data_IF_738340102811
#
_entry.id   IF_738340102811
#
_cell.length_a   1.000
_cell.length_b   1.000
_cell.length_c   1.000
_cell.angle_alpha   90.00
_cell.angle_beta   90.00
_cell.angle_gamma   90.00
#
_symmetry.space_group_name_H-M   'P 1'
#
loop_
_entity.id
_entity.type
_entity.pdbx_description
1 polymer ?
#
# COMPACT_ATOMS: atom_id res chain seq x y z
N UNK A 1 14.75 9.06 -9.36
CA UNK A 1 13.48 9.07 -8.20
C UNK A 1 13.03 9.82 -7.28
N UNK A 2 12.40 10.14 -7.02
CA UNK A 2 11.30 11.16 -6.77
C UNK A 2 10.36 10.73 -5.47
N UNK A 3 10.81 10.40 -4.40
CA UNK A 3 9.92 9.44 -3.68
C UNK A 3 9.25 10.66 -2.85
N UNK A 4 7.96 10.24 -2.80
CA UNK A 4 6.56 11.40 -1.75
C UNK A 4 7.69 11.10 -0.45
N UNK A 5 7.83 12.09 0.85
CA UNK A 5 8.08 12.15 1.42
C UNK A 5 7.29 11.51 2.63
N UNK A 6 7.32 10.18 3.31
CA UNK A 6 6.17 9.47 4.23
C UNK A 6 5.61 10.06 5.06
N UNK A 7 6.12 11.20 5.54
CA UNK A 7 5.43 11.86 6.64
C UNK A 7 4.00 13.05 5.83
N UNK A 8 3.98 13.33 4.68
CA UNK A 8 3.27 13.96 3.93
C UNK A 8 2.16 13.12 3.52
N UNK A 9 2.85 11.66 3.28
CA UNK A 9 1.51 11.00 3.20
C UNK A 9 0.70 10.21 3.92
N UNK A 10 1.36 10.29 5.10
CA UNK A 10 0.95 10.00 6.29
C UNK A 10 0.16 10.68 7.00
N UNK A 11 0.26 12.33 7.19
CA UNK A 11 -0.42 12.80 7.20
C UNK A 11 -2.20 13.00 6.58
N UNK A 12 -1.74 12.47 5.42
CA UNK A 12 -3.39 12.37 4.33
C UNK A 12 -3.76 11.12 4.93
N UNK A 13 -3.41 9.78 5.17
CA UNK A 13 -3.43 9.22 4.91
C UNK A 13 -4.81 8.59 6.72
N UNK A 14 -4.02 9.55 7.38
CA UNK A 14 -4.94 9.80 9.10
C UNK A 14 -5.74 10.68 9.01
N UNK A 15 -5.41 11.82 8.31
CA UNK A 15 -6.90 12.91 8.42
C UNK A 15 -8.03 12.92 7.55
N UNK A 16 -7.61 11.80 6.13
CA UNK A 16 -8.63 11.65 4.72
C UNK A 16 -9.15 10.28 5.07
N UNK A 17 -8.66 9.18 5.91
CA UNK A 17 -9.05 7.87 5.75
C UNK A 17 -9.12 7.67 7.52
N UNK A 18 -10.44 6.33 7.67
CA UNK A 18 -10.42 5.86 8.94
C UNK A 18 -9.64 4.67 9.05
N UNK A 19 -9.21 3.85 9.61
CA UNK A 19 -8.49 2.09 9.95
C UNK A 19 -9.06 1.44 9.42
N UNK A 20 -9.04 0.31 8.23
CA UNK A 20 -8.95 -0.46 7.33
C UNK A 20 -10.14 0.36 6.28
N UNK A 21 -9.64 1.87 5.81
CA UNK A 21 -10.30 2.11 4.74
C UNK A 21 -9.32 1.72 3.86
N UNK A 22 -9.79 1.60 2.74
CA UNK A 22 -8.76 1.69 1.28
C UNK A 22 -8.42 3.11 0.55
N UNK A 23 -7.54 2.63 0.21
CA UNK A 23 -6.60 4.22 0.09
C UNK A 23 -5.84 3.71 -1.85
N UNK A 24 -6.38 4.23 -2.61
CA UNK A 24 -6.08 4.20 -4.11
C UNK A 24 -4.79 5.16 -4.35
N UNK A 25 -3.50 4.32 -4.87
CA UNK A 25 -2.70 5.40 -5.40
C UNK A 25 -2.33 4.63 -7.07
N UNK A 26 -2.96 5.55 -8.26
CA UNK A 26 -2.37 5.33 -9.43
C UNK A 26 -0.80 5.15 -9.69
N UNK A 27 -0.35 6.15 -9.06
CA UNK A 27 1.23 6.53 -9.50
C UNK A 27 1.79 6.01 -8.37
N UNK A 28 1.91 4.43 -8.28
CA UNK A 28 2.74 4.69 -6.73
C UNK A 28 3.62 4.78 -6.72
N UNK A 29 5.16 4.31 -7.83
CA UNK A 29 6.52 4.97 -7.95
C UNK A 29 7.21 3.85 -7.45
N UNK A 30 7.87 4.30 -5.76
CA UNK A 30 8.10 3.31 -5.20
C UNK A 30 7.91 2.75 -4.38
N UNK A 31 6.09 2.96 -4.18
CA UNK A 31 5.16 2.33 -3.06
C UNK A 31 5.34 2.92 -1.79
N UNK A 32 5.39 4.13 -1.82
CA UNK A 32 5.23 5.12 -0.61
C UNK A 32 4.12 4.92 0.22
N UNK A 33 3.15 5.18 -0.50
CA UNK A 33 1.63 4.75 -0.08
C UNK A 33 1.21 3.41 0.86
N UNK A 34 1.37 2.50 -0.35
CA UNK A 34 1.19 1.51 0.88
C UNK A 34 2.16 1.14 1.85
N UNK A 35 3.47 1.46 2.21
CA UNK A 35 4.01 1.34 3.36
C UNK A 35 3.52 1.87 4.44
N UNK A 36 2.91 3.50 4.39
CA UNK A 36 2.16 3.67 4.91
C UNK A 36 1.14 3.59 5.60
N UNK A 37 0.45 3.02 4.65
CA UNK A 37 -1.33 2.36 4.85
C UNK A 37 -0.83 1.27 5.67
N UNK A 38 -0.34 0.21 5.21
CA UNK A 38 0.50 -0.91 5.97
C UNK A 38 1.10 -0.28 7.84
N UNK A 39 1.60 0.48 7.49
CA UNK A 39 1.53 0.92 9.03
C UNK A 39 0.53 1.41 10.27
N UNK A 40 -0.26 2.23 9.05
CA UNK A 40 -1.34 2.80 9.94
C UNK A 40 -2.51 1.81 10.20
N UNK A 41 -2.48 1.09 9.24
CA UNK A 41 -3.91 -0.37 9.70
C UNK A 41 -4.77 -0.18 8.26
N UNK A 42 -4.41 0.62 6.91
CA UNK A 42 -5.17 0.72 6.05
C UNK A 42 -5.23 -0.57 5.02
N UNK A 43 -6.17 -0.68 4.23
CA UNK A 43 -6.11 -0.98 3.23
C UNK A 43 -5.60 -0.23 1.95
N UNK A 44 -4.45 -0.83 0.77
CA UNK A 44 -4.28 0.12 -0.74
C UNK A 44 -4.25 -0.85 -1.61
N UNK A 45 -4.54 -0.29 -2.61
CA UNK A 45 -4.42 -0.31 -4.13
C UNK A 45 -3.79 0.28 -4.87
N UNK A 46 -2.47 -0.51 -5.11
CA UNK A 46 -1.33 0.56 -5.91
C UNK A 46 -1.29 0.12 -7.12
N UNK A 47 -1.10 1.37 -8.14
CA UNK A 47 -1.11 0.84 -9.66
C UNK A 47 0.22 1.55 -9.81
N UNK A 48 1.16 0.88 -10.80
CA UNK A 48 1.83 1.60 -11.66
C UNK A 48 2.63 1.30 -12.73
N UNK A 49 3.25 1.44 -13.85
CA UNK A 49 3.89 1.25 -15.29
C UNK A 49 4.85 0.50 -15.02
N UNK A 50 5.35 1.06 -13.91
CA UNK A 50 7.12 0.95 -14.09
C UNK A 50 7.00 -0.74 -13.77
N UNK A 51 7.66 -1.61 -14.08
CA UNK A 51 8.40 -2.36 -14.22
C UNK A 51 9.10 -2.96 -12.61
N UNK A 52 9.86 -1.84 -12.71
CA UNK A 52 10.68 -1.90 -11.08
C UNK A 52 10.06 -1.36 -9.98
N UNK A 53 9.05 -1.38 -10.05
CA UNK A 53 7.58 -1.15 -8.93
C UNK A 53 7.79 -1.91 -7.69
N UNK A 54 7.66 -3.40 -7.88
CA UNK A 54 7.75 -4.52 -6.99
C UNK A 54 9.24 -4.48 -6.43
N UNK A 55 10.16 -3.77 -7.03
CA UNK A 55 11.57 -4.23 -6.49
C UNK A 55 11.76 -3.14 -5.64
N UNK A 56 11.31 -2.08 -5.84
CA UNK A 56 10.79 -1.13 -4.98
C UNK A 56 10.05 -1.14 -3.74
N UNK A 57 9.28 -1.92 -3.91
CA UNK A 57 8.04 -2.14 -2.80
C UNK A 57 8.66 -3.03 -1.80
N UNK A 58 9.38 -4.00 -2.27
CA UNK A 58 9.85 -5.50 -1.54
C UNK A 58 11.31 -4.32 -0.78
N UNK A 59 11.94 -3.55 -0.94
CA UNK A 59 12.66 -3.13 -0.45
C UNK A 59 11.77 -2.04 1.33
N UNK A 60 10.99 -1.62 0.82
CA UNK A 60 10.14 -0.91 1.74
C UNK A 60 9.58 -2.22 2.57
N UNK A 61 9.16 -3.45 2.28
CA UNK A 61 8.42 -4.19 3.30
C UNK A 61 9.36 -5.04 3.93
N UNK A 62 10.61 -5.29 2.93
CA UNK A 62 11.85 -5.57 4.17
C UNK A 62 12.43 -4.23 5.23
N UNK A 63 11.97 -3.01 5.43
CA UNK A 63 12.17 -2.13 6.13
C UNK A 63 10.98 -2.14 7.32
N UNK A 64 9.96 -2.84 7.43
CA UNK A 64 8.58 -2.63 8.25
C UNK A 64 9.33 -3.04 9.26
N UNK A 65 8.70 -3.03 10.62
CA UNK A 65 8.91 -3.62 11.64
C UNK A 65 8.33 -5.02 11.92
N UNK A 66 8.46 -5.49 12.68
CA UNK A 66 7.55 -6.98 13.13
C UNK A 66 6.25 -6.75 13.34
N UNK A 67 5.69 -5.70 14.27
CA UNK A 67 4.46 -4.92 14.42
C UNK A 67 3.62 -5.27 12.90
N UNK A 68 3.80 -4.83 11.72
CA UNK A 68 3.23 -4.66 11.05
C UNK A 68 3.28 -5.98 10.18
N UNK A 69 4.26 -7.04 9.89
CA UNK A 69 4.67 -7.89 8.93
C UNK A 69 3.61 -9.17 8.76
N UNK A 70 3.13 -9.15 10.02
CA UNK A 70 1.86 -10.52 9.75
C UNK A 70 0.19 -9.77 10.02
N UNK A 71 0.03 -8.57 9.23
CA UNK A 71 -1.13 -8.01 9.80
C UNK A 71 -1.22 -7.72 7.86
N UNK A 72 -0.86 -7.98 6.78
CA UNK A 72 -1.26 -7.70 5.63
C UNK A 72 -0.82 -8.94 4.26
N UNK A 73 -2.24 -9.18 3.14
CA UNK A 73 -1.68 -9.92 1.96
C UNK A 73 -1.29 -9.01 1.37
N UNK A 74 -0.49 -9.20 0.64
CA UNK A 74 -0.13 -8.84 -1.11
C UNK A 74 -1.13 -9.24 -1.98
N UNK A 75 -1.48 -9.01 -2.62
CA UNK A 75 -2.24 -9.65 -3.79
C UNK A 75 -1.84 -9.04 -4.91
N UNK A 76 -1.49 -9.71 -6.23
CA UNK A 76 -0.51 -9.03 -7.37
C UNK A 76 -1.75 -9.53 -8.34
N UNK A 77 -1.84 -8.20 -9.37
CA UNK A 77 -2.93 -8.61 -10.55
C UNK A 77 -4.31 -8.86 -10.07
N UNK A 78 -5.11 -8.53 -9.58
CA UNK A 78 -6.12 -9.40 -9.22
C UNK A 78 -7.69 -9.08 -10.19
N UNK A 79 -8.21 -10.34 -10.20
CA UNK A 79 -9.29 -9.98 -10.86
C UNK A 79 -10.33 -9.21 -10.23
N UNK A 80 -11.37 -9.15 -11.13
CA UNK A 80 -12.68 -8.64 -10.90
C UNK A 80 -13.26 -9.45 -10.26
N UNK A 81 -13.11 -10.86 -9.92
CA UNK A 81 -13.53 -11.71 -8.33
C UNK A 81 -13.18 -11.24 -7.42
N UNK A 82 -11.95 -11.01 -7.33
CA UNK A 82 -11.43 -10.32 -6.53
C UNK A 82 -11.94 -9.57 -5.21
N UNK A 83 -12.39 -8.02 -6.24
CA UNK A 83 -13.41 -7.21 -5.68
C UNK A 83 -14.80 -7.50 -5.00
N UNK A 84 -15.23 -8.82 -5.47
CA UNK A 84 -16.98 -8.58 -5.57
C UNK A 84 -16.52 -9.77 -3.64
N UNK A 85 -15.35 -9.55 -3.27
CA UNK A 85 -15.58 -10.60 -1.95
C UNK A 85 -15.11 -9.78 -1.03
N UNK A 86 -15.89 -9.11 -0.45
CA UNK A 86 -15.46 -7.86 0.45
C UNK A 86 -14.44 -7.98 1.77
N UNK A 87 -13.89 -7.51 2.41
CA UNK A 87 -13.21 -7.30 3.48
C UNK A 87 -11.95 -7.80 3.87
N UNK A 88 -10.98 -7.69 2.78
CA UNK A 88 -9.39 -8.09 3.59
C UNK A 88 -8.61 -7.94 2.45
N UNK A 89 -7.71 -6.92 1.94
CA UNK A 89 -6.34 -7.03 1.65
C UNK A 89 -5.49 -5.77 0.93
N UNK A 90 -4.37 -5.81 1.07
CA UNK A 90 -3.31 -5.33 0.50
C UNK A 90 -3.04 -5.34 -1.33
N UNK A 91 -3.61 -5.06 -1.93
CA UNK A 91 -3.80 -5.12 -3.47
C UNK A 91 -2.60 -4.09 -3.90
N UNK A 92 -1.68 -5.10 -4.61
CA UNK A 92 -0.73 -4.87 -5.53
C UNK A 92 -1.20 -5.15 -7.20
#
# INVERSE_FOLDING_TARGET
PTQKPAEVVRRLVRGLSYPGSIVLDFFAGSGTTGKVCIEENRHSILVDNDPMFEKYFEKHLKKLSDKHKNKFEIVKNPTSEFFNHKNKQVTI
#
